data_IF_032417875791
#
_entry.id   IF_032417875791
#
_cell.length_a   1.000
_cell.length_b   1.000
_cell.length_c   1.000
_cell.angle_alpha   90.00
_cell.angle_beta   90.00
_cell.angle_gamma   90.00
#
_symmetry.space_group_name_H-M   'P 1'
#
loop_
_entity.id
_entity.type
_entity.pdbx_description
1 polymer ?
#
# COMPACT_ATOMS: atom_id res chain seq x y z
N UNK A 1 -6.35 -12.43 14.22
CA UNK A 1 -4.54 -12.07 13.95
C UNK A 1 -4.64 -11.96 12.45
N UNK A 2 -4.24 -10.74 12.13
CA UNK A 2 -4.56 -9.88 10.62
C UNK A 2 -3.28 -10.11 10.35
N UNK A 3 -3.43 -10.95 8.75
CA UNK A 3 -2.07 -11.66 8.20
C UNK A 3 -0.82 -10.94 8.38
N UNK A 4 0.61 -11.49 8.54
CA UNK A 4 1.70 -11.18 8.43
C UNK A 4 1.92 -10.83 6.79
N UNK A 5 1.51 -10.04 5.99
CA UNK A 5 2.03 -9.94 5.06
C UNK A 5 3.47 -9.28 4.41
N UNK A 6 3.96 -9.98 4.21
CA UNK A 6 5.67 -10.11 3.56
C UNK A 6 4.91 -8.91 2.81
N UNK A 7 5.21 -8.18 2.79
CA UNK A 7 5.53 -6.59 1.37
C UNK A 7 6.84 -7.41 1.07
N UNK A 8 7.26 -7.04 -0.77
CA UNK A 8 8.86 -7.18 -0.86
C UNK A 8 8.42 -5.81 -1.87
N UNK A 9 9.73 -5.86 -2.34
CA UNK A 9 10.07 -4.01 -2.80
C UNK A 9 9.64 -4.38 -4.14
N UNK A 10 9.58 -3.43 -4.78
CA UNK A 10 8.71 -3.21 -6.27
C UNK A 10 7.18 -4.38 -6.67
N UNK A 11 6.80 -4.37 -5.25
CA UNK A 11 5.55 -5.02 -5.66
C UNK A 11 4.46 -3.79 -5.87
N UNK A 12 3.46 -4.04 -6.84
CA UNK A 12 2.72 -3.23 -6.77
C UNK A 12 1.32 -3.88 -5.95
N UNK A 13 0.76 -2.79 -4.85
CA UNK A 13 -0.68 -3.40 -3.98
C UNK A 13 -1.67 -2.41 -4.22
N UNK A 14 -2.68 -3.04 -3.88
CA UNK A 14 -3.95 -2.56 -3.36
C UNK A 14 -4.25 -2.46 -1.89
N UNK A 15 -4.56 -0.92 -1.61
CA UNK A 15 -4.87 -0.83 -0.09
C UNK A 15 -5.79 -0.06 0.18
N UNK A 16 -6.71 -0.73 1.17
CA UNK A 16 -7.70 0.82 2.02
C UNK A 16 -7.19 1.42 3.27
N UNK A 17 -7.17 2.60 2.41
CA UNK A 17 -5.93 3.53 3.76
C UNK A 17 -7.05 4.33 4.15
N UNK A 18 -7.02 4.78 5.95
CA UNK A 18 -7.61 5.54 6.48
C UNK A 18 -6.57 7.05 6.97
N UNK A 19 -7.40 8.46 6.61
CA UNK A 19 -6.55 9.30 6.49
C UNK A 19 -6.64 10.01 8.08
N UNK A 20 -5.47 10.54 8.95
CA UNK A 20 -5.80 10.94 10.15
C UNK A 20 -6.98 11.54 10.34
N UNK A 21 -7.51 12.49 9.43
CA UNK A 21 -8.94 13.16 9.43
C UNK A 21 -10.55 11.84 8.87
N UNK A 22 -10.14 10.40 9.35
CA UNK A 22 -10.87 9.74 8.91
C UNK A 22 -11.46 9.51 7.34
N UNK A 23 -10.53 10.00 6.40
CA UNK A 23 -11.05 9.56 4.84
C UNK A 23 -10.68 8.33 4.38
N UNK A 24 -11.39 7.69 4.30
CA UNK A 24 -11.10 6.22 3.72
C UNK A 24 -10.81 5.99 2.13
N UNK A 25 -9.77 5.89 1.91
CA UNK A 25 -9.04 6.22 0.28
C UNK A 25 -9.07 4.76 -0.41
N UNK A 26 -9.51 4.10 -1.81
CA UNK A 26 -8.44 2.96 -2.12
C UNK A 26 -7.43 3.80 -2.89
N UNK A 27 -6.48 2.88 -2.63
CA UNK A 27 -5.16 3.62 -3.13
C UNK A 27 -4.36 1.90 -3.96
N UNK A 28 -4.06 1.77 -5.27
CA UNK A 28 -2.41 1.54 -5.68
C UNK A 28 -1.65 2.22 -5.60
N UNK A 29 -0.98 1.37 -4.91
CA UNK A 29 0.59 1.95 -4.41
C UNK A 29 1.86 0.68 -4.79
N UNK A 30 2.57 1.27 -5.96
CA UNK A 30 3.91 0.55 -6.24
C UNK A 30 4.86 0.38 -4.62
N UNK A 31 4.99 -0.36 -3.98
CA UNK A 31 6.16 -0.76 -3.05
C UNK A 31 7.47 -0.53 -3.04
N UNK A 32 8.24 0.65 -3.02
CA UNK A 32 10.32 0.23 -2.62
C UNK A 32 10.65 0.22 -1.84
N UNK A 33 9.67 -0.05 -0.51
CA UNK A 33 10.05 -0.30 0.95
C UNK A 33 9.17 -0.60 1.96
N UNK A 34 9.83 -1.25 2.99
CA UNK A 34 8.79 -0.64 4.53
C UNK A 34 10.01 -0.85 5.56
N UNK A 35 9.58 -0.45 6.86
CA UNK A 35 9.90 -0.47 8.24
C UNK A 35 8.74 -0.73 9.30
N UNK A 36 9.12 -0.61 10.76
CA UNK A 36 8.35 -1.33 11.46
C UNK A 36 7.31 -0.81 11.41
N UNK A 37 7.13 0.97 11.12
CA UNK A 37 5.90 1.68 11.15
C UNK A 37 5.32 2.06 9.96
N UNK A 38 5.57 1.92 8.86
CA UNK A 38 5.60 2.77 7.55
C UNK A 38 5.79 2.15 6.23
N UNK A 39 4.63 1.85 5.41
CA UNK A 39 5.20 1.31 4.06
C UNK A 39 5.55 2.48 2.93
N UNK A 40 6.67 2.34 2.08
CA UNK A 40 7.13 3.27 1.46
C UNK A 40 6.96 3.08 -0.27
N UNK A 41 6.47 3.84 -1.07
CA UNK A 41 5.67 3.80 -1.85
C UNK A 41 5.19 4.87 -2.87
N UNK A 42 5.49 4.55 -4.28
CA UNK A 42 4.88 5.95 -5.45
C UNK A 42 3.12 5.61 -5.23
N UNK A 43 2.12 6.57 -4.97
CA UNK A 43 1.11 5.95 -4.36
C UNK A 43 0.20 6.81 -6.33
N UNK A 44 0.03 5.85 -6.97
CA UNK A 44 -1.23 6.19 -8.44
C UNK A 44 -2.21 7.32 -8.08
N UNK A 45 -2.64 7.33 -7.21
CA UNK A 45 -3.74 8.43 -6.94
C UNK A 45 -3.06 9.68 -6.75
N UNK A 46 -2.01 9.90 -6.33
CA UNK A 46 -1.86 11.33 -5.91
C UNK A 46 -0.31 11.85 -6.60
N UNK A 47 -0.02 10.87 -7.95
CA UNK A 47 1.19 10.56 -8.78
C UNK A 47 2.45 11.02 -7.92
N UNK A 48 2.76 10.30 -7.01
CA UNK A 48 4.07 10.49 -6.25
C UNK A 48 4.27 9.57 -5.01
N UNK A 49 5.74 9.95 -4.21
CA UNK A 49 6.25 9.36 -3.50
C UNK A 49 5.90 9.49 -2.15
N UNK A 50 5.12 8.66 -1.36
CA UNK A 50 4.38 8.37 -0.07
C UNK A 50 4.82 7.53 1.21
N UNK A 51 4.88 8.04 2.32
CA UNK A 51 5.14 6.79 3.24
C UNK A 51 3.16 6.98 3.81
N UNK A 52 3.20 5.28 4.22
CA UNK A 52 1.69 4.71 4.73
C UNK A 52 1.90 4.19 6.33
N UNK A 53 1.35 5.05 6.96
CA UNK A 53 1.39 4.32 8.57
C UNK A 53 0.51 2.90 8.55
N UNK A 54 1.28 1.93 8.69
CA UNK A 54 0.65 0.64 8.90
C UNK A 54 -0.85 0.59 9.32
N UNK A 55 -0.85 1.22 10.49
CA UNK A 55 -1.66 0.71 11.80
C UNK A 55 -3.13 2.04 10.99
N UNK A 56 -2.97 2.59 9.62
CA UNK A 56 -3.92 3.41 8.87
C UNK A 56 -4.03 2.70 7.98
N UNK A 57 -3.44 1.59 7.88
CA UNK A 57 -3.88 0.21 6.27
C UNK A 57 -5.45 -0.38 6.87
N UNK A 58 -6.28 -0.44 6.12
CA UNK A 58 -7.46 -1.09 7.14
C UNK A 58 -7.21 -2.51 6.25
N UNK A 59 -6.61 -2.75 5.04
CA UNK A 59 -7.24 -3.69 4.34
C UNK A 59 -5.91 -3.73 3.20
N UNK A 60 -5.04 -4.45 2.54
CA UNK A 60 -3.85 -4.30 1.59
C UNK A 60 -3.85 -6.06 0.67
N UNK A 61 -3.98 -5.73 -0.54
CA UNK A 61 -3.66 -6.96 -1.61
C UNK A 61 -2.49 -6.66 -2.50
N UNK A 62 -1.87 -7.74 -2.86
CA UNK A 62 -0.71 -7.78 -3.77
C UNK A 62 -1.84 -7.38 -5.33
N UNK A 63 -1.52 -6.86 -5.90
CA UNK A 63 -2.06 -6.59 -7.21
C UNK A 63 -1.45 -7.80 -8.16
N UNK A 64 -1.91 -8.69 -8.68
CA UNK A 64 -1.24 -9.28 -9.71
C UNK A 64 -1.18 -8.85 -10.81
N UNK A 65 0.68 -8.55 -11.47
CA UNK A 65 0.38 -8.59 -12.63
C UNK A 65 -0.48 -9.55 -13.11
N UNK A 66 -1.13 -8.93 -14.30
CA UNK A 66 -2.20 -10.14 -15.26
C UNK A 66 -0.80 -9.95 -16.64
N UNK A 67 -0.37 -11.47 -16.50
CA UNK A 67 0.37 -11.71 -17.53
C UNK A 67 -0.18 -11.16 -18.59
N UNK A 68 -0.11 -10.26 -19.38
CA UNK A 68 -0.72 -9.32 -20.71
C UNK A 68 -0.39 -10.91 -21.73
N UNK A 69 -1.43 -11.99 -21.77
CA UNK A 69 -1.16 -12.77 -23.20
C UNK A 69 -1.65 -11.65 -24.43
#
# INVERSE_FOLDING_TARGET
MLANQKVKADQLVEMIYESRSGEITKRTVKIYGSNNQKIFGYCFLRKGYRSFYKEQILAMIPKRSSKQY
#
